data_IF_375278906830
#
_entry.id   IF_375278906830
#
_cell.length_a   1.000
_cell.length_b   1.000
_cell.length_c   1.000
_cell.angle_alpha   90.00
_cell.angle_beta   90.00
_cell.angle_gamma   90.00
#
_symmetry.space_group_name_H-M   'P 1'
#
loop_
_entity.id
_entity.type
_entity.pdbx_description
1 polymer ?
#
# COMPACT_ATOMS: atom_id res chain seq x y z
N UNK A 1 5.45 29.06 37.73
CA UNK A 1 3.81 28.65 36.82
C UNK A 1 4.54 28.03 35.73
N UNK A 2 4.54 26.79 35.32
CA UNK A 2 5.11 26.24 34.45
C UNK A 2 4.04 26.24 32.77
N UNK A 3 4.42 27.29 32.10
CA UNK A 3 4.03 27.48 30.64
C UNK A 3 4.28 26.20 29.87
N UNK A 4 2.95 25.41 30.15
CA UNK A 4 2.92 24.37 29.66
C UNK A 4 2.21 24.47 27.83
N UNK A 5 3.46 25.28 27.38
CA UNK A 5 3.09 25.37 25.76
C UNK A 5 3.52 23.98 25.32
N UNK A 6 2.08 23.18 24.94
CA UNK A 6 2.47 21.81 24.12
C UNK A 6 2.57 22.29 22.28
N UNK A 7 3.90 22.26 21.90
CA UNK A 7 3.76 23.15 20.51
C UNK A 7 3.93 21.95 19.66
N UNK A 8 2.73 21.81 19.03
CA UNK A 8 2.33 20.54 17.75
C UNK A 8 3.44 20.64 16.77
N UNK A 9 4.32 19.45 16.78
CA UNK A 9 5.89 19.50 15.85
C UNK A 9 4.80 18.97 14.42
N UNK A 10 5.27 19.83 13.35
CA UNK A 10 4.76 19.79 11.90
C UNK A 10 6.17 18.76 11.37
N UNK A 11 6.10 18.59 10.78
CA UNK A 11 6.60 17.69 9.91
C UNK A 11 7.42 18.21 8.57
N UNK A 12 8.51 18.46 8.08
CA UNK A 12 9.18 18.85 6.74
C UNK A 12 10.14 18.29 6.27
N UNK A 13 10.02 18.06 4.80
CA UNK A 13 10.90 17.15 4.03
C UNK A 13 11.69 16.81 4.55
N UNK A 14 12.74 18.15 5.09
CA UNK A 14 13.85 17.53 5.83
C UNK A 14 14.25 16.81 7.62
N UNK A 15 13.20 16.93 8.08
CA UNK A 15 12.90 15.75 9.13
C UNK A 15 12.10 14.95 9.29
N UNK A 16 11.37 14.60 8.46
CA UNK A 16 10.94 12.78 8.33
C UNK A 16 11.55 11.87 7.89
N UNK A 17 12.12 11.10 8.57
CA UNK A 17 12.26 9.83 8.50
C UNK A 17 11.57 8.56 8.22
N UNK A 18 11.99 8.30 6.82
CA UNK A 18 11.55 6.85 6.53
C UNK A 18 11.95 5.85 6.55
N UNK A 19 11.34 4.58 6.83
CA UNK A 19 11.87 3.30 7.51
C UNK A 19 11.28 2.23 6.47
N UNK A 20 12.00 1.33 6.15
CA UNK A 20 11.39 0.25 5.07
C UNK A 20 10.65 -0.99 6.53
N UNK A 21 9.55 -1.14 5.86
CA UNK A 21 9.21 -2.53 6.55
C UNK A 21 8.36 -3.69 5.07
N UNK A 22 8.80 -4.95 5.91
CA UNK A 22 8.04 -6.21 4.53
C UNK A 22 6.97 -6.88 5.48
N UNK A 23 6.36 -6.95 4.73
CA UNK A 23 4.77 -7.61 5.06
C UNK A 23 4.51 -8.58 4.41
N UNK A 24 4.57 -10.08 5.27
CA UNK A 24 4.05 -11.31 4.57
C UNK A 24 2.65 -11.32 3.97
N UNK A 25 2.30 -11.38 2.85
CA UNK A 25 1.03 -11.39 2.33
C UNK A 25 0.24 -12.65 2.28
N UNK A 26 1.32 -14.19 3.01
CA UNK A 26 0.53 -15.23 2.77
C UNK A 26 -0.52 -15.56 4.17
N UNK A 27 -1.79 -15.78 3.36
CA UNK A 27 -3.11 -16.21 4.22
C UNK A 27 -3.89 -14.64 4.41
N UNK A 28 -3.05 -13.34 4.38
CA UNK A 28 -3.73 -12.37 4.76
C UNK A 28 -4.97 -12.00 4.08
N UNK A 29 -5.98 -11.31 4.34
CA UNK A 29 -7.18 -10.42 3.91
C UNK A 29 -7.04 -9.56 3.20
N UNK A 30 -6.80 -9.69 1.71
CA UNK A 30 -6.34 -8.42 0.70
C UNK A 30 -6.86 -7.00 1.19
N UNK A 31 -8.15 -6.86 1.43
CA UNK A 31 -8.68 -5.43 2.08
C UNK A 31 -8.23 -5.35 3.37
N UNK A 32 -8.23 -5.65 4.44
CA UNK A 32 -7.58 -5.60 5.52
C UNK A 32 -5.70 -5.14 5.77
N UNK A 33 -5.53 -6.11 5.10
CA UNK A 33 -3.53 -5.72 4.67
C UNK A 33 -3.66 -4.37 4.29
N UNK A 34 -4.15 -4.49 2.55
CA UNK A 34 -4.21 -3.37 2.20
C UNK A 34 -4.54 -2.02 3.00
N UNK A 35 -5.78 -1.81 3.54
CA UNK A 35 -6.15 -0.40 4.83
C UNK A 35 -4.70 -0.46 5.49
N UNK A 36 -4.05 -1.21 6.38
CA UNK A 36 -3.21 -0.93 6.85
C UNK A 36 -1.74 -0.60 6.22
N UNK A 37 -1.56 -0.91 5.21
CA UNK A 37 -0.44 -0.85 4.38
C UNK A 37 -0.54 1.01 4.02
N UNK A 38 -1.74 0.74 3.19
CA UNK A 38 -2.09 2.67 3.23
C UNK A 38 -2.04 3.40 4.11
N UNK A 39 -2.31 3.30 5.46
CA UNK A 39 -2.26 3.92 6.43
C UNK A 39 -0.30 4.00 6.75
N UNK A 40 0.19 3.11 6.97
CA UNK A 40 1.84 2.99 6.64
C UNK A 40 2.56 4.27 5.74
N UNK A 41 2.18 3.82 4.03
CA UNK A 41 2.08 4.69 3.69
C UNK A 41 1.84 5.99 3.35
N UNK A 42 0.73 6.62 4.08
CA UNK A 42 0.57 7.67 4.16
C UNK A 42 1.29 8.34 5.25
N UNK A 43 1.79 7.67 6.26
CA UNK A 43 2.33 8.12 7.60
C UNK A 43 1.80 8.60 8.94
N UNK A 44 0.14 7.72 8.87
CA UNK A 44 -0.85 7.91 9.91
C UNK A 44 -0.42 7.22 11.28
N UNK A 45 0.55 6.60 11.23
CA UNK A 45 1.17 6.05 12.81
C UNK A 45 2.56 6.63 13.03
N UNK A 46 2.47 7.79 12.59
CA UNK A 46 3.99 8.33 13.06
C UNK A 46 2.71 9.68 14.42
N UNK A 47 3.63 10.44 15.17
CA UNK A 47 2.94 10.94 15.83
C UNK A 47 3.32 12.77 15.03
N UNK A 48 4.12 13.01 14.74
CA UNK A 48 4.68 14.10 13.94
C UNK A 48 3.43 14.15 12.07
N UNK A 49 2.65 12.64 11.99
CA UNK A 49 1.95 13.35 11.05
C UNK A 49 1.21 14.30 10.62
N UNK A 50 1.87 14.87 9.51
CA UNK A 50 1.44 16.10 8.12
C UNK A 50 0.61 16.10 7.36
N UNK A 51 -0.33 16.14 6.97
CA UNK A 51 -0.85 15.64 5.72
C UNK A 51 -0.63 16.47 4.11
N UNK A 52 -0.03 17.83 4.01
CA UNK A 52 0.74 18.19 3.54
C UNK A 52 1.90 17.66 2.87
N UNK A 53 2.63 16.81 3.97
CA UNK A 53 3.60 16.34 3.35
C UNK A 53 4.20 15.02 3.55
N UNK A 54 4.98 14.05 2.97
CA UNK A 54 4.98 13.10 2.72
C UNK A 54 6.17 12.06 3.83
N UNK A 55 5.13 12.35 4.57
CA UNK A 55 5.69 11.07 6.01
C UNK A 55 5.71 10.03 6.06
N UNK A 56 5.22 8.94 4.91
CA UNK A 56 4.96 8.02 5.11
C UNK A 56 5.63 6.54 4.77
N UNK A 57 6.37 5.88 5.01
CA UNK A 57 7.65 4.49 5.03
C UNK A 57 7.07 4.12 3.83
N UNK A 58 8.22 2.87 3.65
CA UNK A 58 8.50 2.43 2.40
C UNK A 58 7.84 0.58 2.98
N UNK A 59 7.31 0.11 1.75
CA UNK A 59 6.61 -0.99 2.04
C UNK A 59 6.80 -1.91 1.07
N UNK A 60 7.25 -3.32 1.25
CA UNK A 60 7.27 -4.29 0.46
C UNK A 60 6.19 -5.20 1.04
N UNK A 61 6.02 -5.88 -0.02
CA UNK A 61 4.71 -6.92 0.58
C UNK A 61 5.68 -8.26 -0.84
N UNK A 62 5.30 -9.52 -0.14
CA UNK A 62 6.07 -10.28 -0.31
C UNK A 62 4.79 -11.66 -0.42
N UNK A 63 4.64 -12.56 -0.99
CA UNK A 63 4.24 -13.64 -1.28
C UNK A 63 2.16 -13.19 -1.38
N UNK A 64 2.51 -12.27 -2.70
CA UNK A 64 1.17 -11.68 -3.04
C UNK A 64 0.48 -12.76 -3.91
N UNK A 65 0.28 -13.95 -4.00
CA UNK A 65 -0.02 -15.04 -4.78
C UNK A 65 -0.89 -15.71 -3.97
N UNK A 66 -0.58 -15.45 -2.40
CA UNK A 66 -1.28 -16.50 -1.38
C UNK A 66 -2.03 -15.94 -0.77
N UNK A 67 -2.33 -14.16 -1.07
CA UNK A 67 -3.43 -13.45 -0.17
C UNK A 67 -4.76 -14.09 -0.23
N UNK A 68 -5.68 -13.64 0.27
CA UNK A 68 -7.31 -14.76 0.90
C UNK A 68 -7.89 -13.53 0.67
N UNK A 69 -8.87 -13.47 -0.38
CA UNK A 69 -10.15 -13.43 -0.55
C UNK A 69 -11.39 -13.86 0.44
N UNK A 70 -12.20 -12.94 0.91
CA UNK A 70 -13.34 -13.46 1.60
C UNK A 70 -14.39 -13.31 0.98
N UNK A 71 -14.95 -14.63 1.32
CA UNK A 71 -16.75 -14.87 0.69
C UNK A 71 -16.60 -15.02 -0.50
N UNK A 72 -17.39 -14.44 -1.73
CA UNK A 72 -17.38 -15.04 -3.26
C UNK A 72 -16.26 -13.66 -3.61
N UNK A 73 -15.61 -13.02 -3.58
CA UNK A 73 -14.75 -12.25 -4.04
C UNK A 73 -14.41 -12.64 -5.33
N UNK A 74 -13.69 -13.78 -5.50
CA UNK A 74 -12.71 -14.28 -6.16
C UNK A 74 -13.11 -14.21 -7.37
N UNK A 75 -14.80 -14.68 -7.59
CA UNK A 75 -14.98 -15.40 -8.44
C UNK A 75 -16.28 -14.02 -8.66
N UNK A 76 -16.43 -13.34 -8.28
CA UNK A 76 -17.45 -12.36 -8.36
C UNK A 76 -17.08 -10.71 -8.76
N UNK A 77 -15.80 -10.30 -8.17
CA UNK A 77 -14.90 -9.20 -8.23
C UNK A 77 -14.52 -9.13 -9.50
N UNK A 78 -14.89 -8.20 -10.09
CA UNK A 78 -14.59 -7.57 -11.81
C UNK A 78 -13.79 -6.57 -11.57
N UNK A 79 -12.54 -6.30 -11.92
CA UNK A 79 -11.43 -5.10 -12.12
C UNK A 79 -11.67 -4.98 -13.71
N UNK A 80 -11.72 -4.10 -14.01
CA UNK A 80 -12.36 -3.08 -14.94
C UNK A 80 -11.40 -2.03 -15.90
N UNK A 81 -11.11 -2.34 -17.34
CA UNK A 81 -9.61 -0.94 -17.42
C UNK A 81 -10.63 -0.60 -18.77
N UNK A 82 -10.34 0.70 -19.14
CA UNK A 82 -10.77 1.62 -20.25
C UNK A 82 -9.86 1.85 -20.89
N UNK A 83 -9.69 2.04 -22.16
CA UNK A 83 -8.54 2.25 -23.22
C UNK A 83 -8.87 3.98 -23.62
N UNK A 84 -10.11 4.68 -23.33
CA UNK A 84 -10.59 5.73 -23.97
C UNK A 84 -11.11 5.32 -25.45
N UNK A 85 -10.90 4.40 -25.98
CA UNK A 85 -11.87 4.17 -27.51
C UNK A 85 -13.02 3.69 -27.18
N UNK A 86 -14.23 4.19 -27.95
CA UNK A 86 -15.27 2.94 -28.16
C UNK A 86 -14.96 1.62 -27.93
N UNK A 87 -15.88 0.94 -27.40
CA UNK A 87 -15.94 -0.70 -26.84
C UNK A 87 -14.21 -1.06 -26.46
N UNK A 88 -13.57 0.11 -25.88
CA UNK A 88 -12.21 -0.33 -24.89
C UNK A 88 -12.38 -0.74 -23.87
N UNK A 89 -13.42 -1.22 -23.00
CA UNK A 89 -13.88 -1.89 -22.03
C UNK A 89 -13.18 -3.16 -21.40
N UNK A 90 -12.25 -3.35 -20.93
CA UNK A 90 -12.31 -4.97 -20.61
C UNK A 90 -12.21 -5.33 -19.22
N UNK A 91 -13.07 -6.56 -19.11
CA UNK A 91 -13.29 -6.75 -17.87
C UNK A 91 -12.78 -8.13 -17.58
N UNK A 92 -12.09 -8.25 -16.48
CA UNK A 92 -11.18 -9.30 -15.68
C UNK A 92 -11.80 -9.56 -14.71
N UNK A 93 -12.41 -11.06 -14.18
CA UNK A 93 -12.80 -11.34 -12.67
C UNK A 93 -11.42 -11.64 -12.02
N UNK A 94 -11.51 -11.31 -10.14
CA UNK A 94 -10.61 -11.25 -9.47
C UNK A 94 -9.48 -13.00 -9.67
N UNK A 95 -10.04 -13.75 -9.81
CA UNK A 95 -9.33 -15.16 -9.91
C UNK A 95 -8.49 -15.31 -10.89
N UNK A 96 -9.37 -14.51 -12.55
CA UNK A 96 -8.19 -14.51 -13.35
C UNK A 96 -7.31 -13.62 -13.49
N UNK A 97 -6.96 -12.28 -12.48
CA UNK A 97 -6.31 -11.28 -12.12
C UNK A 97 -5.12 -11.89 -11.45
N UNK A 98 -5.60 -12.83 -10.53
CA UNK A 98 -4.08 -13.49 -9.86
C UNK A 98 -3.99 -14.68 -10.21
N UNK A 99 -4.11 -15.41 -11.30
CA UNK A 99 -3.23 -16.22 -11.81
C UNK A 99 -2.06 -15.30 -12.76
N UNK A 100 -3.09 -14.85 -13.18
CA UNK A 100 -2.27 -13.52 -14.19
C UNK A 100 -0.98 -12.56 -13.63
N UNK A 101 -1.46 -11.64 -12.51
CA UNK A 101 -0.58 -10.69 -12.48
C UNK A 101 -1.12 -10.47 -11.06
N UNK A 102 -0.62 -11.22 -9.98
CA UNK A 102 -1.12 -10.73 -8.58
C UNK A 102 -0.71 -9.76 -8.15
N UNK A 103 0.13 -9.25 -7.96
CA UNK A 103 0.65 -7.95 -7.66
C UNK A 103 -0.59 -7.12 -7.99
N UNK A 104 -0.86 -6.86 -8.90
CA UNK A 104 -1.99 -5.52 -9.53
C UNK A 104 -2.98 -5.61 -8.31
N UNK A 105 -3.90 -6.89 -8.27
CA UNK A 105 -4.63 -6.56 -6.66
C UNK A 105 -3.73 -5.85 -6.17
N UNK A 106 -2.93 -5.99 -5.21
CA UNK A 106 -2.71 -5.06 -4.02
C UNK A 106 -2.34 -4.10 -4.49
N UNK A 107 -1.69 -3.51 -5.62
CA UNK A 107 -1.55 -2.28 -5.88
C UNK A 107 -3.02 -1.60 -6.71
N UNK A 108 -4.07 -2.30 -7.25
CA UNK A 108 -4.95 -1.51 -7.48
C UNK A 108 -5.74 -1.16 -6.06
N UNK A 109 -5.54 -2.00 -5.11
CA UNK A 109 -6.35 -2.08 -3.62
C UNK A 109 -5.77 -1.23 -2.92
N UNK A 110 -4.46 -0.25 -3.08
CA UNK A 110 -3.36 0.72 -2.01
C UNK A 110 -4.27 1.87 -3.01
N UNK A 111 -3.88 1.72 -3.95
CA UNK A 111 -3.77 3.02 -4.87
C UNK A 111 -5.40 3.36 -4.49
N UNK A 112 -6.11 2.70 -4.54
CA UNK A 112 -7.64 3.12 -4.48
C UNK A 112 -7.83 3.55 -3.00
N UNK A 113 -7.19 3.40 -1.90
CA UNK A 113 -7.22 3.92 -0.66
C UNK A 113 -6.49 4.99 -0.55
N UNK A 114 -5.68 5.13 -1.17
CA UNK A 114 -4.45 6.71 -1.04
C UNK A 114 -5.43 7.91 -1.88
N UNK A 115 -4.74 8.78 -0.87
CA UNK A 115 -5.21 9.95 -1.84
C UNK A 115 -4.85 10.24 -3.32
N UNK A 116 -5.59 10.68 -4.38
CA UNK A 116 -5.65 10.97 -5.52
C UNK A 116 -5.00 12.06 -6.28
N UNK A 117 -4.15 12.13 -5.96
CA UNK A 117 -3.33 13.96 -6.09
C UNK A 117 -2.00 13.91 -5.61
N UNK A 118 -0.92 14.46 -6.55
CA UNK A 118 0.25 14.87 -6.83
C UNK A 118 1.05 13.72 -5.74
N UNK A 119 0.58 14.25 -4.20
CA UNK A 119 1.51 13.39 -2.48
C UNK A 119 0.90 12.03 -2.89
N UNK A 120 -0.19 11.66 -3.13
CA UNK A 120 -0.72 10.41 -3.27
C UNK A 120 0.18 9.34 -4.43
N UNK A 121 0.49 10.45 -5.19
CA UNK A 121 1.37 9.38 -6.18
C UNK A 121 2.51 9.09 -6.06
N UNK A 122 3.30 9.65 -5.22
CA UNK A 122 4.49 9.68 -4.55
C UNK A 122 4.57 8.96 -2.93
N UNK A 123 3.15 8.53 -2.77
CA UNK A 123 3.29 7.74 -1.36
C UNK A 123 3.08 6.54 -2.36
N UNK A 124 2.62 6.08 -3.08
CA UNK A 124 2.08 5.02 -4.32
C UNK A 124 3.46 4.31 -4.63
N UNK A 125 4.52 5.14 -4.68
CA UNK A 125 5.70 4.71 -5.57
C UNK A 125 6.45 4.15 -4.55
N UNK A 126 6.38 3.90 -2.99
CA UNK A 126 7.05 3.61 -2.04
C UNK A 126 6.42 2.40 -1.65
N UNK A 127 5.53 1.54 -2.13
CA UNK A 127 4.76 0.32 -2.52
C UNK A 127 5.68 -1.21 -3.46
N UNK A 128 5.93 -1.57 -2.88
CA UNK A 128 6.76 -2.44 -3.77
C UNK A 128 6.09 -4.16 -3.51
N UNK A 129 5.80 -4.80 -4.62
CA UNK A 129 5.10 -5.87 -3.86
C UNK A 129 5.17 -7.39 -4.87
N UNK A 130 5.72 -8.17 -4.43
CA UNK A 130 6.08 -9.40 -5.00
C UNK A 130 5.37 -10.77 -4.88
N UNK A 131 5.65 -11.42 -5.80
CA UNK A 131 5.14 -12.88 -5.47
C UNK A 131 5.60 -13.86 -4.93
N UNK A 132 7.30 -13.67 -4.92
CA UNK A 132 7.71 -14.76 -3.88
C UNK A 132 8.46 -14.10 -2.98
N UNK A 133 9.15 -14.56 -2.00
CA UNK A 133 9.52 -14.24 -0.36
C UNK A 133 10.66 -13.28 -0.87
N UNK A 134 11.23 -13.58 -1.95
CA UNK A 134 12.70 -12.87 -2.01
C UNK A 134 12.21 -11.80 -2.68
N UNK A 135 13.20 -10.67 -2.31
CA UNK A 135 13.27 -9.16 -2.47
C UNK A 135 14.33 -8.51 -2.49
N UNK A 136 14.30 -7.45 -3.31
CA UNK A 136 16.51 -7.29 -3.90
C UNK A 136 16.34 -6.36 -2.52
N UNK A 137 15.77 -5.64 -2.30
CA UNK A 137 15.74 -4.78 -0.76
C UNK A 137 16.16 -4.86 0.09
N UNK A 138 17.25 -5.63 0.40
CA UNK A 138 18.48 -6.40 1.55
C UNK A 138 18.95 -5.23 1.94
N UNK A 139 19.76 -4.42 1.04
CA UNK A 139 20.49 -3.20 1.67
C UNK A 139 19.72 -2.69 2.34
N UNK A 140 18.34 -2.48 2.53
CA UNK A 140 17.44 -1.35 3.38
C UNK A 140 17.75 -1.92 4.50
N UNK A 141 17.71 -3.14 4.75
CA UNK A 141 17.17 -3.70 5.85
C UNK A 141 16.04 -3.59 6.46
N UNK A 142 14.58 -4.01 5.66
CA UNK A 142 13.05 -3.68 6.17
C UNK A 142 13.27 -4.43 7.34
N UNK A 143 12.04 -3.73 8.08
CA UNK A 143 11.45 -4.80 9.73
C UNK A 143 10.17 -5.57 9.30
N UNK A 144 9.98 -6.96 9.56
CA UNK A 144 9.01 -7.74 9.60
C UNK A 144 7.78 -6.82 10.71
N UNK A 145 6.58 -6.36 9.52
CA UNK A 145 5.38 -6.24 10.15
C UNK A 145 4.34 -7.13 10.36
N UNK A 146 4.12 -7.82 11.45
CA UNK A 146 3.32 -8.84 11.60
C UNK A 146 1.68 -8.26 11.50
N UNK A 147 0.38 -8.24 11.12
CA UNK A 147 -1.00 -7.82 10.79
C UNK A 147 -2.02 -8.77 11.53
#
# INVERSE_FOLDING_TARGET
MSNLHFTTKHANAATVQHNWYVVDGTNQTVGRMCAKIAAILRGKNKAYYTPHVDCGDYVIVTNCDKVVFTGNKLDEKIYDTYSGYPGGRKEETAKNLMKRRPEVVIERAVKGMLPKNRLGRKMYKKLFVYTSEGHPHGAQQPKELKF
#
